data_IF_544290983452
#
_entry.id   IF_544290983452
#
_cell.length_a   1.000
_cell.length_b   1.000
_cell.length_c   1.000
_cell.angle_alpha   90.00
_cell.angle_beta   90.00
_cell.angle_gamma   90.00
#
_symmetry.space_group_name_H-M   'P 1'
#
loop_
_entity.id
_entity.type
_entity.pdbx_description
1 polymer ?
#
# COMPACT_ATOMS: atom_id res chain seq x y z
N UNK A 1 -10.30 59.32 -46.22
CA UNK A 1 -9.68 58.88 -45.19
C UNK A 1 -10.78 57.57 -44.50
N UNK A 2 -11.22 56.52 -44.92
CA UNK A 2 -11.99 55.86 -44.48
C UNK A 2 -12.83 55.20 -45.86
N UNK A 3 -12.40 53.73 -46.31
CA UNK A 3 -13.67 53.07 -46.68
C UNK A 3 -13.02 51.04 -46.03
N UNK A 4 -14.18 50.99 -45.76
CA UNK A 4 -14.20 49.26 -45.51
C UNK A 4 -13.60 48.58 -46.56
N UNK A 5 -13.13 47.34 -45.97
CA UNK A 5 -13.28 46.49 -47.26
C UNK A 5 -13.93 44.94 -46.22
N UNK A 6 -14.71 44.89 -46.80
CA UNK A 6 -15.56 43.50 -46.36
C UNK A 6 -15.34 42.59 -47.76
N UNK A 7 -15.26 41.51 -47.82
CA UNK A 7 -16.19 40.05 -48.76
C UNK A 7 -14.84 39.39 -48.92
N UNK A 8 -14.71 38.02 -48.28
CA UNK A 8 -14.25 36.53 -48.62
C UNK A 8 -13.49 36.06 -50.02
N UNK A 9 -12.39 35.43 -49.61
CA UNK A 9 -12.78 34.25 -49.07
C UNK A 9 -11.52 32.94 -49.35
N UNK A 10 -11.41 31.97 -48.09
CA UNK A 10 -10.79 30.75 -48.49
C UNK A 10 -9.68 30.32 -47.74
N UNK A 11 -10.05 29.66 -46.45
CA UNK A 11 -9.41 28.33 -46.16
C UNK A 11 -9.91 28.34 -44.81
N UNK A 12 -11.05 27.44 -44.77
CA UNK A 12 -11.57 26.37 -43.58
C UNK A 12 -10.91 24.97 -44.24
N UNK A 13 -9.64 24.55 -42.98
CA UNK A 13 -8.44 23.50 -43.22
C UNK A 13 -9.13 22.98 -42.00
N UNK A 14 -10.08 22.76 -41.58
CA UNK A 14 -10.61 22.05 -40.14
C UNK A 14 -11.26 20.60 -41.06
N UNK A 15 -10.61 19.50 -41.34
CA UNK A 15 -10.46 17.99 -41.64
C UNK A 15 -11.62 17.91 -40.43
N UNK A 16 -12.55 16.69 -40.18
CA UNK A 16 -12.86 16.22 -39.53
C UNK A 16 -11.90 15.22 -38.39
N UNK A 17 -12.18 15.89 -36.79
CA UNK A 17 -11.43 15.08 -35.98
C UNK A 17 -11.85 13.20 -35.90
N UNK A 18 -11.21 13.04 -36.30
CA UNK A 18 -11.08 11.41 -36.27
C UNK A 18 -12.29 10.94 -35.12
N UNK A 19 -13.40 10.52 -34.96
CA UNK A 19 -13.92 9.86 -33.84
C UNK A 19 -13.35 8.34 -33.61
N UNK A 20 -12.43 7.97 -32.80
CA UNK A 20 -11.97 6.81 -32.46
C UNK A 20 -10.86 6.46 -31.48
N UNK A 21 -10.04 8.20 -31.05
CA UNK A 21 -8.85 7.92 -30.73
C UNK A 21 -9.05 7.31 -28.81
N UNK A 22 -10.12 7.97 -28.34
CA UNK A 22 -10.20 8.11 -26.65
C UNK A 22 -11.44 6.95 -26.58
N UNK A 23 -11.06 6.01 -25.33
CA UNK A 23 -12.35 5.49 -25.10
C UNK A 23 -13.31 6.50 -24.07
N UNK A 24 -14.46 6.48 -25.10
CA UNK A 24 -15.80 7.80 -25.03
C UNK A 24 -16.96 6.94 -24.13
N UNK A 25 -16.81 6.06 -23.95
CA UNK A 25 -17.56 4.98 -23.14
C UNK A 25 -17.23 4.41 -21.54
N UNK A 26 -15.83 4.44 -21.51
CA UNK A 26 -15.02 4.45 -20.22
C UNK A 26 -15.39 2.58 -20.59
N UNK A 27 -14.82 1.89 -21.17
CA UNK A 27 -14.82 0.73 -21.13
C UNK A 27 -13.62 0.81 -20.19
N UNK A 28 -13.56 -0.43 -19.10
CA UNK A 28 -13.19 -0.93 -18.07
C UNK A 28 -12.33 -2.54 -18.31
N UNK A 29 -12.70 -2.99 -19.98
CA UNK A 29 -12.28 -4.42 -19.85
C UNK A 29 -10.19 -4.07 -20.19
N UNK A 30 -9.97 -5.27 -19.78
CA UNK A 30 -8.88 -5.72 -19.70
C UNK A 30 -8.37 -5.96 -21.48
N UNK A 31 -7.30 -5.29 -21.80
CA UNK A 31 -6.82 -4.97 -23.06
C UNK A 31 -5.72 -5.43 -23.44
N UNK A 32 -5.01 -6.07 -22.37
CA UNK A 32 -3.11 -6.53 -22.29
C UNK A 32 -3.33 -7.47 -23.67
N UNK A 33 -2.10 -7.64 -24.03
CA UNK A 33 -2.13 -8.74 -25.25
C UNK A 33 -1.97 -10.24 -24.84
N UNK A 34 -2.22 -11.27 -25.40
CA UNK A 34 -2.09 -12.63 -24.61
C UNK A 34 -1.08 -13.32 -24.22
N UNK A 35 -1.12 -13.88 -23.12
CA UNK A 35 -0.05 -14.39 -22.27
C UNK A 35 0.71 -13.36 -21.40
N UNK A 36 0.47 -12.01 -21.54
CA UNK A 36 0.52 -11.28 -20.28
C UNK A 36 0.80 -11.89 -19.38
N UNK A 37 2.02 -11.37 -18.26
CA UNK A 37 2.55 -11.76 -17.00
C UNK A 37 2.30 -10.92 -15.51
N UNK A 38 1.67 -10.76 -14.54
CA UNK A 38 2.07 -10.13 -13.62
C UNK A 38 2.63 -11.02 -12.36
N UNK A 39 3.67 -10.37 -11.67
CA UNK A 39 4.18 -10.91 -10.72
C UNK A 39 3.88 -10.03 -9.66
N UNK A 40 3.15 -10.63 -8.26
CA UNK A 40 2.67 -10.22 -7.50
C UNK A 40 3.48 -10.87 -6.14
N UNK A 41 4.08 -9.87 -5.26
CA UNK A 41 4.93 -10.29 -4.08
C UNK A 41 4.54 -9.54 -3.11
N UNK A 42 5.28 -9.91 -2.04
CA UNK A 42 4.70 -8.91 -0.70
C UNK A 42 5.55 -7.85 -0.24
N UNK A 43 5.45 -8.13 1.18
CA UNK A 43 6.17 -6.39 1.62
C UNK A 43 7.98 -6.98 1.46
N UNK A 44 8.49 -5.74 1.09
CA UNK A 44 9.47 -5.41 0.61
C UNK A 44 10.25 -4.49 1.69
N UNK A 45 10.71 -5.15 2.68
CA UNK A 45 11.28 -4.95 4.05
C UNK A 45 12.74 -5.15 4.06
N UNK A 46 13.21 -4.32 3.55
CA UNK A 46 14.83 -4.50 2.99
C UNK A 46 15.64 -3.17 2.97
N UNK A 47 17.26 -3.58 3.93
CA UNK A 47 17.91 -2.12 4.35
C UNK A 47 18.94 -2.50 3.59
N UNK A 48 19.61 -3.38 2.63
CA UNK A 48 20.51 -3.58 1.76
C UNK A 48 20.41 -3.93 0.95
N UNK A 49 21.29 -3.96 -0.69
CA UNK A 49 21.50 -4.61 -1.90
C UNK A 49 21.67 -6.02 -1.43
N UNK A 50 20.81 -7.08 -2.16
CA UNK A 50 20.49 -8.58 -1.95
C UNK A 50 21.36 -8.94 -3.16
N UNK A 51 21.45 -8.05 -4.79
CA UNK A 51 22.28 -9.28 -5.47
C UNK A 51 23.72 -8.85 -4.91
N UNK A 52 24.08 -8.45 -4.38
CA UNK A 52 25.41 -8.04 -3.69
C UNK A 52 25.92 -9.39 -3.07
N UNK A 53 24.83 -9.89 -2.28
CA UNK A 53 25.19 -11.07 -1.55
C UNK A 53 24.69 -12.57 -2.11
N UNK A 54 25.81 -13.63 -1.04
CA UNK A 54 25.57 -14.94 -2.06
C UNK A 54 24.26 -15.66 -0.99
N UNK A 55 22.90 -15.69 -1.79
CA UNK A 55 21.80 -16.35 -1.22
C UNK A 55 21.76 -17.52 -2.10
N UNK A 56 21.58 -18.81 -1.45
CA UNK A 56 21.31 -20.38 -2.35
C UNK A 56 19.45 -19.67 -2.57
N UNK A 57 19.75 -20.05 -3.88
CA UNK A 57 18.05 -20.41 -4.35
C UNK A 57 17.47 -18.78 -4.58
N UNK A 58 18.49 -17.85 -4.42
CA UNK A 58 18.08 -16.38 -4.99
C UNK A 58 18.02 -16.30 -6.60
N UNK A 59 18.95 -17.11 -6.87
CA UNK A 59 19.22 -16.56 -8.58
C UNK A 59 17.68 -17.35 -9.65
N UNK A 60 17.23 -17.92 -9.04
CA UNK A 60 15.76 -18.79 -9.93
C UNK A 60 14.57 -17.55 -9.47
N UNK A 61 14.67 -17.35 -8.29
CA UNK A 61 13.74 -16.38 -8.00
C UNK A 61 14.23 -14.63 -8.43
N UNK A 62 14.79 -14.47 -8.92
CA UNK A 62 15.58 -12.80 -9.66
C UNK A 62 14.72 -13.59 -11.04
N UNK A 63 14.93 -14.57 -11.65
CA UNK A 63 14.64 -14.93 -12.53
C UNK A 63 12.92 -15.08 -13.11
N UNK A 64 12.58 -15.68 -12.15
CA UNK A 64 10.20 -15.11 -11.81
C UNK A 64 10.56 -13.94 -11.84
N UNK A 65 10.87 -13.41 -11.28
CA UNK A 65 10.45 -11.89 -11.68
C UNK A 65 11.05 -11.00 -12.74
N UNK A 66 11.82 -11.62 -13.12
CA UNK A 66 12.46 -10.81 -14.50
C UNK A 66 12.03 -11.57 -15.56
N UNK A 67 11.35 -11.98 -15.71
CA UNK A 67 10.79 -12.73 -16.80
C UNK A 67 9.17 -12.64 -16.75
N UNK A 68 8.34 -11.27 -15.56
CA UNK A 68 7.71 -11.39 -16.16
C UNK A 68 6.98 -9.78 -16.91
N UNK A 69 5.74 -9.27 -17.33
CA UNK A 69 5.49 -8.18 -18.16
C UNK A 69 5.23 -7.04 -17.12
N UNK A 70 5.15 -7.23 -15.61
CA UNK A 70 4.82 -6.27 -14.52
C UNK A 70 5.23 -7.03 -13.43
N UNK A 71 6.34 -6.45 -12.47
CA UNK A 71 6.79 -6.83 -11.32
C UNK A 71 6.34 -5.81 -10.28
N UNK A 72 5.62 -6.29 -9.37
CA UNK A 72 4.75 -5.50 -8.45
C UNK A 72 5.17 -6.30 -7.18
N UNK A 73 5.73 -5.01 -5.95
CA UNK A 73 5.64 -5.26 -4.44
C UNK A 73 5.35 -4.16 -3.89
N UNK A 74 5.17 -4.57 -2.04
CA UNK A 74 5.04 -3.34 -1.86
C UNK A 74 6.47 -2.64 -1.21
N UNK A 75 6.82 -1.53 -1.12
CA UNK A 75 8.52 -0.80 -0.43
C UNK A 75 7.59 -0.12 0.89
N UNK A 76 8.08 -0.85 1.80
CA UNK A 76 7.79 -0.69 3.30
C UNK A 76 9.12 -0.31 3.65
N UNK A 77 10.13 0.65 3.29
CA UNK A 77 11.35 1.17 3.83
C UNK A 77 11.50 2.33 3.08
N UNK A 78 12.41 3.32 3.68
CA UNK A 78 12.59 4.28 2.97
C UNK A 78 14.31 4.26 2.64
N UNK A 79 14.70 4.58 0.88
CA UNK A 79 15.99 4.83 0.06
C UNK A 79 16.58 6.12 0.43
N UNK A 80 17.19 6.36 1.14
CA UNK A 80 17.83 7.36 1.52
C UNK A 80 19.17 7.33 1.95
N UNK A 81 20.35 8.55 1.65
CA UNK A 81 21.13 8.50 2.26
C UNK A 81 21.22 9.42 3.73
N UNK A 82 21.58 8.39 4.86
CA UNK A 82 21.87 9.45 6.02
C UNK A 82 22.58 10.70 6.33
N UNK A 83 23.68 10.48 5.59
CA UNK A 83 24.48 11.36 5.21
C UNK A 83 24.43 12.77 4.87
N UNK A 84 23.47 12.43 4.02
CA UNK A 84 23.42 14.17 3.41
C UNK A 84 22.44 14.09 3.37
N UNK A 85 20.94 13.77 4.34
CA UNK A 85 19.41 13.73 4.41
C UNK A 85 19.37 15.06 5.14
N UNK A 86 18.23 15.75 4.56
CA UNK A 86 17.88 16.78 5.64
C UNK A 86 16.58 16.63 6.25
N UNK A 87 15.89 15.80 6.97
CA UNK A 87 14.72 15.24 7.37
C UNK A 87 15.29 15.03 9.22
N UNK A 88 14.43 14.61 9.73
CA UNK A 88 14.84 14.07 10.63
C UNK A 88 13.57 12.54 10.81
N UNK A 89 13.76 11.77 11.98
CA UNK A 89 12.72 10.40 11.48
C UNK A 89 11.39 11.09 12.45
N UNK A 90 10.48 10.62 12.28
CA UNK A 90 9.38 11.22 13.01
C UNK A 90 8.93 10.78 14.47
N UNK A 91 8.25 11.90 15.07
CA UNK A 91 7.56 11.29 16.37
C UNK A 91 6.54 10.08 16.27
N UNK A 92 5.68 10.68 15.19
CA UNK A 92 4.71 9.25 14.91
C UNK A 92 5.46 8.07 13.31
N UNK A 93 5.35 7.09 13.65
CA UNK A 93 5.95 6.26 12.72
C UNK A 93 5.16 4.94 13.01
N UNK A 94 5.39 4.36 11.60
CA UNK A 94 4.37 2.98 11.47
C UNK A 94 4.74 1.81 12.37
N UNK A 95 5.71 1.83 13.71
CA UNK A 95 6.16 0.70 13.92
C UNK A 95 7.76 0.81 14.50
N UNK A 96 8.07 1.50 12.92
CA UNK A 96 9.68 0.86 13.32
C UNK A 96 10.70 2.96 12.57
N UNK A 97 12.05 2.82 12.40
CA UNK A 97 11.98 3.54 11.65
C UNK A 97 12.69 3.14 10.54
N UNK A 98 12.16 2.44 9.72
CA UNK A 98 12.31 1.82 8.67
C UNK A 98 13.67 2.44 7.71
N UNK A 99 14.93 2.27 7.32
CA UNK A 99 15.92 2.72 6.15
C UNK A 99 16.64 1.67 5.30
N UNK A 100 16.59 2.20 3.88
CA UNK A 100 17.72 1.31 3.35
C UNK A 100 18.45 2.24 2.70
N UNK A 101 19.24 1.86 2.06
CA UNK A 101 20.93 2.16 1.58
C UNK A 101 20.38 2.48 -0.02
N UNK A 102 20.44 3.83 -0.54
CA UNK A 102 20.43 4.12 -1.96
C UNK A 102 20.81 3.23 -2.81
N UNK A 103 21.41 2.24 -2.69
CA UNK A 103 21.56 1.48 -3.36
C UNK A 103 21.04 0.12 -3.69
N UNK A 104 19.82 0.50 -2.98
CA UNK A 104 18.98 -0.69 -2.73
C UNK A 104 17.90 -0.58 -4.40
N UNK A 105 17.16 0.75 -5.01
CA UNK A 105 17.31 1.35 -6.12
C UNK A 105 17.41 0.53 -7.02
N UNK A 106 18.72 0.72 -7.86
CA UNK A 106 19.44 -0.27 -8.76
C UNK A 106 19.46 -1.86 -8.31
N UNK A 107 19.01 -2.26 -7.29
CA UNK A 107 19.13 -3.57 -6.66
C UNK A 107 17.81 -4.33 -7.02
N UNK A 108 16.94 -3.56 -7.12
CA UNK A 108 15.55 -3.68 -6.80
C UNK A 108 15.13 -3.59 -8.43
N UNK A 109 15.79 -2.54 -9.12
CA UNK A 109 15.88 -2.58 -10.52
C UNK A 109 16.49 -4.09 -11.32
N UNK A 110 17.27 -4.05 -10.75
CA UNK A 110 18.22 -5.33 -11.56
C UNK A 110 17.53 -7.06 -10.93
N UNK A 111 16.78 -6.67 -9.99
CA UNK A 111 15.75 -8.06 -9.65
C UNK A 111 14.89 -8.35 -10.48
N UNK A 112 14.11 -7.48 -10.98
CA UNK A 112 13.80 -7.09 -12.20
C UNK A 112 12.09 -6.17 -11.62
N UNK A 113 12.19 -5.68 -10.67
CA UNK A 113 10.83 -4.62 -10.33
C UNK A 113 10.48 -3.48 -10.93
N UNK A 114 9.56 -3.44 -11.46
CA UNK A 114 9.19 -2.50 -12.41
C UNK A 114 8.13 -1.38 -11.78
N UNK A 115 7.24 -1.87 -10.68
CA UNK A 115 5.89 -1.81 -9.98
C UNK A 115 5.88 -1.62 -8.44
N UNK A 116 5.96 -0.54 -7.62
CA UNK A 116 5.73 -0.68 -6.12
C UNK A 116 4.67 0.01 -5.46
N UNK A 117 4.42 -0.13 -4.75
CA UNK A 117 3.29 0.26 -3.97
C UNK A 117 3.89 1.21 -2.73
N UNK A 118 3.90 2.48 -2.14
CA UNK A 118 4.17 3.02 -1.82
C UNK A 118 3.45 4.39 -0.93
N UNK A 119 2.09 3.82 -0.68
CA UNK A 119 1.42 4.24 0.25
C UNK A 119 1.09 2.65 1.62
N UNK A 120 2.02 3.40 2.83
CA UNK A 120 1.81 2.36 3.91
C UNK A 120 1.91 3.05 5.04
N UNK A 121 2.50 2.62 6.14
CA UNK A 121 2.11 2.55 7.42
C UNK A 121 3.95 3.23 7.60
N UNK A 122 4.67 3.12 7.17
CA UNK A 122 6.27 2.90 6.84
C UNK A 122 6.74 3.93 6.08
N UNK A 123 5.77 4.22 5.07
CA UNK A 123 6.20 5.61 4.15
C UNK A 123 6.74 6.68 4.25
N UNK A 124 6.22 7.28 6.43
CA UNK A 124 6.20 8.70 6.45
C UNK A 124 7.49 8.63 7.93
N UNK A 125 7.93 7.62 8.43
CA UNK A 125 8.43 7.33 9.73
C UNK A 125 10.23 8.46 9.36
N UNK A 126 10.27 9.04 7.91
CA UNK A 126 11.59 10.17 8.05
C UNK A 126 11.08 11.34 7.33
N UNK A 127 9.13 11.21 7.60
CA UNK A 127 8.86 12.67 6.87
C UNK A 127 8.43 12.99 5.72
N UNK A 128 8.18 13.85 5.48
CA UNK A 128 7.80 14.21 4.04
C UNK A 128 9.69 13.99 2.86
N UNK A 129 10.67 14.52 3.75
CA UNK A 129 11.77 14.82 3.04
C UNK A 129 12.34 13.24 2.55
N UNK A 130 12.20 12.27 3.72
CA UNK A 130 11.94 10.57 3.53
C UNK A 130 11.36 9.87 2.25
N UNK A 131 10.32 10.32 2.16
CA UNK A 131 9.20 10.21 1.09
C UNK A 131 9.51 10.64 -0.11
N UNK A 132 9.88 11.85 -0.48
CA UNK A 132 10.65 12.48 -1.40
C UNK A 132 11.81 11.84 -1.94
N UNK A 133 12.91 11.51 -1.02
CA UNK A 133 14.12 10.31 -1.45
C UNK A 133 13.91 9.49 -1.86
N UNK A 134 12.98 8.88 -1.39
CA UNK A 134 12.38 7.63 -1.85
C UNK A 134 11.71 7.47 -3.20
N UNK A 135 10.85 8.15 -3.18
CA UNK A 135 10.39 8.51 -4.97
C UNK A 135 11.59 8.71 -5.68
N UNK A 136 12.44 9.85 -5.70
CA UNK A 136 13.48 10.03 -6.31
C UNK A 136 14.47 8.82 -6.48
N UNK A 137 14.85 7.82 -5.52
CA UNK A 137 15.81 7.03 -5.87
C UNK A 137 15.05 6.29 -6.83
N UNK A 138 13.69 5.68 -6.53
CA UNK A 138 12.93 4.55 -7.30
C UNK A 138 12.72 4.89 -8.89
N UNK A 139 12.32 6.58 -9.40
CA UNK A 139 12.28 7.29 -10.22
C UNK A 139 13.74 7.12 -11.07
N UNK A 140 14.59 7.48 -10.19
CA UNK A 140 16.09 7.26 -11.18
C UNK A 140 16.21 5.80 -11.36
N UNK A 141 16.07 5.30 -10.78
CA UNK A 141 15.61 3.87 -11.75
C UNK A 141 14.82 3.20 -12.25
N UNK A 142 13.86 4.08 -12.48
CA UNK A 142 12.94 3.73 -13.95
C UNK A 142 11.92 1.94 -12.83
N UNK A 143 11.65 2.74 -11.48
CA UNK A 143 10.70 1.92 -10.98
C UNK A 143 9.42 2.99 -10.76
N UNK A 144 8.56 2.03 -11.30
CA UNK A 144 6.81 3.42 -10.97
C UNK A 144 6.82 2.53 -9.45
N UNK A 145 6.03 3.71 -9.33
CA UNK A 145 5.66 4.29 -7.78
C UNK A 145 4.41 4.52 -7.88
N UNK A 146 3.41 4.61 -7.05
CA UNK A 146 2.14 5.05 -6.81
C UNK A 146 1.83 5.10 -5.12
N UNK A 147 1.09 5.61 -4.63
CA UNK A 147 0.29 5.57 -3.11
C UNK A 147 0.81 7.16 -2.32
N UNK A 148 1.53 7.93 -3.29
CA UNK A 148 2.02 9.02 -2.54
C UNK A 148 2.69 10.66 -3.44
N UNK A 149 2.39 11.58 -2.94
CA UNK A 149 2.01 12.69 -3.82
C UNK A 149 2.25 14.11 -2.53
N UNK A 150 2.58 15.31 -3.40
CA UNK A 150 2.81 16.85 -2.87
C UNK A 150 1.42 17.07 -2.40
N UNK A 151 -0.17 16.24 -2.84
CA UNK A 151 -1.18 16.33 -2.14
C UNK A 151 -2.71 14.96 -2.49
N UNK A 152 -2.77 15.14 -2.28
CA UNK A 152 -3.97 13.80 -2.16
C UNK A 152 -4.42 13.47 -3.63
N UNK A 153 -4.71 14.79 -4.65
CA UNK A 153 -5.05 14.39 -5.92
C UNK A 153 -3.52 13.77 -6.39
N UNK A 154 -2.57 14.18 -6.03
CA UNK A 154 -1.40 13.46 -6.94
C UNK A 154 -1.07 12.28 -6.11
N UNK A 155 -1.57 11.82 -4.74
CA UNK A 155 -0.82 10.70 -4.47
C UNK A 155 -2.05 9.55 -4.52
N UNK A 156 -3.31 9.87 -4.89
CA UNK A 156 -4.31 8.90 -5.54
C UNK A 156 -4.39 9.05 -7.09
N UNK A 157 -3.26 9.44 -7.84
CA UNK A 157 -3.57 9.76 -8.88
C UNK A 157 -2.76 7.85 -9.49
N UNK A 158 -3.45 7.40 -10.71
CA UNK A 158 -2.70 6.09 -11.38
C UNK A 158 -0.88 6.71 -11.58
N UNK A 159 -0.22 5.72 -11.73
CA UNK A 159 0.96 5.79 -12.35
C UNK A 159 1.18 4.86 -13.41
N UNK A 160 1.85 4.89 -14.40
CA UNK A 160 2.08 4.03 -15.59
C UNK A 160 3.14 3.11 -16.17
N UNK A 161 3.24 1.87 -16.09
CA UNK A 161 3.88 1.23 -16.72
C UNK A 161 4.05 0.90 -18.30
N UNK A 162 4.71 1.41 -18.88
CA UNK A 162 4.92 0.96 -20.28
C UNK A 162 5.61 -0.74 -20.20
N UNK A 163 4.99 -1.49 -21.18
CA UNK A 163 5.29 -2.91 -21.58
C UNK A 163 4.95 -3.69 -23.01
N UNK A 164 5.87 -3.94 -23.80
CA UNK A 164 5.37 -4.77 -24.84
C UNK A 164 4.12 -5.24 -25.11
N UNK A 165 3.43 -5.42 -24.04
CA UNK A 165 2.05 -6.28 -23.92
C UNK A 165 0.62 -5.58 -23.80
N UNK A 166 1.41 -4.08 -23.07
CA UNK A 166 0.17 -3.34 -22.48
C UNK A 166 0.70 -2.16 -21.66
N UNK A 167 0.01 -0.98 -21.51
CA UNK A 167 0.07 -0.09 -20.82
C UNK A 167 -0.61 -0.54 -18.93
N UNK A 168 0.00 -0.74 -18.35
CA UNK A 168 -0.04 -1.10 -16.61
C UNK A 168 -0.07 0.24 -15.78
N UNK A 169 -1.48 0.50 -15.52
CA UNK A 169 -1.79 1.39 -14.42
C UNK A 169 -1.82 0.54 -13.11
N UNK A 170 -0.95 1.38 -11.94
CA UNK A 170 -1.44 1.42 -10.93
C UNK A 170 -1.77 2.73 -9.96
N UNK A 171 -3.05 1.88 -9.05
CA UNK A 171 -3.07 2.46 -8.02
C UNK A 171 -2.50 2.51 -6.71
N UNK A 172 -2.08 2.71 -5.51
CA UNK A 172 -1.99 2.34 -4.20
C UNK A 172 -2.65 3.31 -2.93
N UNK A 173 -2.99 2.64 -2.52
CA UNK A 173 -3.75 3.47 -1.01
C UNK A 173 -3.31 2.67 0.34
N UNK A 174 -3.63 3.09 1.61
CA UNK A 174 -3.28 2.68 3.08
C UNK A 174 -4.56 2.91 3.69
N UNK A 175 -4.79 1.96 4.41
CA UNK A 175 -5.44 1.77 5.98
C UNK A 175 -5.34 1.71 6.85
N UNK A 176 -4.20 1.27 7.16
CA UNK A 176 -2.96 1.84 7.81
C UNK A 176 -2.12 2.62 7.66
N UNK A 177 -2.29 3.89 8.67
CA UNK A 177 -1.09 4.93 8.34
C UNK A 177 -1.09 5.56 9.53
N UNK A 178 0.13 6.46 10.22
CA UNK A 178 0.14 7.70 11.48
C UNK A 178 -0.76 8.46 10.59
N UNK A 179 -1.50 9.55 11.24
CA UNK A 179 -1.92 10.63 11.28
C UNK A 179 -1.50 11.71 10.19
N UNK A 180 -0.08 11.94 10.50
CA UNK A 180 0.58 12.95 9.71
C UNK A 180 1.19 12.29 8.26
N UNK A 181 0.87 11.05 8.33
CA UNK A 181 1.50 10.99 6.83
C UNK A 181 0.29 11.11 5.78
N UNK A 182 -1.04 11.19 6.30
CA UNK A 182 -2.54 11.65 4.92
C UNK A 182 -1.99 12.82 4.19
N UNK A 183 -2.05 12.39 2.80
CA UNK A 183 -2.09 14.02 1.87
C UNK A 183 -3.36 14.54 2.06
N UNK A 184 -3.16 15.46 1.54
CA UNK A 184 -4.34 16.96 1.17
C UNK A 184 -4.09 17.51 0.46
N UNK A 185 -5.48 18.02 -0.18
CA UNK A 185 -5.55 18.73 -1.43
C UNK A 185 -5.70 20.35 -1.06
N UNK A 186 -5.26 21.69 -1.50
CA UNK A 186 -5.42 22.56 -1.08
C UNK A 186 -6.62 23.08 -1.04
N UNK A 187 -7.11 23.94 0.28
CA UNK A 187 -8.69 24.48 0.39
C UNK A 187 -8.40 25.94 0.37
N UNK A 188 -9.03 26.57 -0.75
CA UNK A 188 -8.71 28.02 -0.36
C UNK A 188 -7.43 28.61 -0.76
N UNK A 189 -6.69 29.39 0.12
CA UNK A 189 -5.33 29.82 0.17
C UNK A 189 -4.82 28.70 1.03
N UNK A 190 -5.08 28.11 1.92
CA UNK A 190 -4.55 26.68 2.26
C UNK A 190 -3.76 25.97 1.58
N UNK A 191 -2.46 25.51 1.58
CA UNK A 191 -1.62 25.12 0.64
C UNK A 191 -2.31 23.08 0.83
N UNK A 192 -1.84 22.78 0.02
CA UNK A 192 -1.98 20.61 0.01
C UNK A 192 -0.79 20.42 0.88
N UNK A 193 -1.40 19.56 1.40
CA UNK A 193 -0.13 18.53 2.39
C UNK A 193 0.91 17.17 1.85
N UNK A 194 1.57 17.14 1.48
CA UNK A 194 2.41 15.88 0.77
C UNK A 194 1.92 14.37 1.78
N UNK A 195 1.95 13.76 1.06
CA UNK A 195 1.32 12.63 1.93
C UNK A 195 0.87 11.18 1.06
N UNK A 196 0.33 10.30 1.77
CA UNK A 196 -0.14 9.40 1.18
C UNK A 196 -1.67 9.48 0.81
N UNK A 197 -1.96 8.53 0.01
CA UNK A 197 -3.45 8.07 -0.38
C UNK A 197 -4.31 7.39 0.73
N UNK A 198 -4.78 7.84 1.65
CA UNK A 198 -5.65 7.51 2.54
C UNK A 198 -6.82 6.66 2.54
N UNK A 199 -7.38 5.25 2.83
CA UNK A 199 -8.54 4.86 2.89
C UNK A 199 -8.84 4.64 4.89
N UNK A 200 -9.29 5.70 4.83
CA UNK A 200 -9.69 6.07 6.66
C UNK A 200 -10.77 4.92 6.97
N UNK A 201 -10.41 4.43 8.34
CA UNK A 201 -11.87 3.73 8.42
C UNK A 201 -12.04 4.05 9.84
N UNK A 202 -13.18 3.79 10.44
CA UNK A 202 -13.72 4.00 11.13
C UNK A 202 -13.78 2.19 12.09
N UNK A 203 -12.86 2.21 13.22
CA UNK A 203 -13.03 1.16 13.73
C UNK A 203 -14.10 0.97 14.80
N UNK A 204 -14.61 0.05 14.82
CA UNK A 204 -15.83 -0.49 15.94
C UNK A 204 -15.33 -1.79 17.06
N UNK A 205 -15.39 -1.50 17.94
CA UNK A 205 -14.90 -2.65 19.18
C UNK A 205 -16.65 -3.01 19.20
N UNK A 206 -16.53 -4.07 18.78
CA UNK A 206 -17.73 -5.30 19.10
C UNK A 206 -17.57 -6.08 20.00
N UNK A 207 -18.98 -5.70 21.32
CA UNK A 207 -19.04 -6.19 22.33
C UNK A 207 -19.99 -6.88 22.96
N UNK A 208 -20.12 -7.87 23.30
CA UNK A 208 -21.45 -8.53 24.16
C UNK A 208 -22.49 -7.87 24.91
N UNK A 209 -23.98 -7.70 24.44
CA UNK A 209 -24.96 -6.98 25.19
C UNK A 209 -24.38 -6.67 26.56
N UNK A 210 -24.30 -7.42 27.67
CA UNK A 210 -23.61 -7.13 28.79
C UNK A 210 -22.76 -6.36 29.00
N UNK A 211 -21.41 -6.42 28.18
CA UNK A 211 -20.41 -5.86 27.95
C UNK A 211 -20.63 -4.28 27.67
N UNK A 212 -21.57 -4.37 26.27
CA UNK A 212 -22.19 -2.89 26.33
C UNK A 212 -22.95 -1.83 27.92
N UNK A 213 -23.69 -3.07 27.93
CA UNK A 213 -24.37 -2.32 29.40
C UNK A 213 -23.78 -1.54 30.27
N UNK A 214 -21.93 -2.60 30.34
CA UNK A 214 -21.26 -2.24 31.31
C UNK A 214 -20.41 -0.84 30.90
N UNK A 215 -19.98 -0.88 30.04
CA UNK A 215 -19.79 0.14 29.26
C UNK A 215 -20.28 1.50 29.37
N UNK A 216 -22.29 1.38 29.08
CA UNK A 216 -22.67 2.46 28.98
C UNK A 216 -22.83 3.43 30.71
N UNK A 217 -22.78 2.27 31.96
CA UNK A 217 -22.78 2.46 33.22
C UNK A 217 -21.12 3.41 32.83
N UNK A 218 -20.36 2.98 32.90
CA UNK A 218 -19.16 3.97 33.04
C UNK A 218 -19.12 5.24 32.17
N UNK A 219 -19.76 5.18 31.02
CA UNK A 219 -19.89 6.35 30.13
C UNK A 219 -20.77 7.43 31.01
N UNK A 220 -21.60 6.76 31.80
CA UNK A 220 -22.73 7.86 32.49
C UNK A 220 -22.22 8.48 33.41
N UNK A 221 -21.09 7.10 34.37
CA UNK A 221 -20.52 8.09 35.86
C UNK A 221 -19.39 9.18 35.15
N UNK A 222 -19.01 8.80 33.97
CA UNK A 222 -17.64 9.98 33.25
C UNK A 222 -18.10 11.60 33.63
N UNK A 223 -17.78 12.55 34.39
CA UNK A 223 -17.57 13.90 34.29
C UNK A 223 -17.43 13.93 33.19
N UNK A 224 -18.21 15.36 32.60
CA UNK A 224 -18.38 16.21 31.36
C UNK A 224 -18.53 15.51 30.21
N UNK A 225 -19.22 14.35 30.24
CA UNK A 225 -19.60 13.71 29.04
C UNK A 225 -20.42 14.17 28.45
N UNK A 226 -20.56 14.34 26.54
CA UNK A 226 -21.41 14.90 25.74
C UNK A 226 -22.55 13.44 25.14
N UNK A 227 -23.61 13.77 25.78
CA UNK A 227 -24.59 12.53 25.15
C UNK A 227 -24.85 12.55 23.45
N UNK A 228 -24.30 13.12 22.72
CA UNK A 228 -24.36 13.47 21.36
C UNK A 228 -24.33 12.46 20.28
N UNK A 229 -23.63 10.66 20.80
CA UNK A 229 -23.22 10.33 19.75
C UNK A 229 -23.05 9.07 20.59
N UNK A 230 -24.30 8.44 20.65
CA UNK A 230 -24.69 7.06 20.92
C UNK A 230 -26.56 7.36 20.81
N UNK A 231 -26.33 5.88 19.99
CA UNK A 231 -28.11 5.19 20.09
C UNK A 231 -28.20 3.44 21.09
N UNK A 232 -28.95 2.79 20.69
CA UNK A 232 -28.96 1.75 21.50
C UNK A 232 -28.16 1.04 21.19
N UNK A 233 -27.78 0.63 19.78
CA UNK A 233 -26.37 -0.51 19.57
C UNK A 233 -25.12 0.12 19.46
N UNK A 234 -24.56 1.38 19.56
CA UNK A 234 -23.53 2.04 19.36
C UNK A 234 -23.66 3.34 20.06
N UNK A 235 -22.09 3.32 20.78
CA UNK A 235 -21.52 4.11 22.05
C UNK A 235 -20.17 4.65 22.07
N UNK A 236 -20.12 5.70 22.08
CA UNK A 236 -18.70 6.55 21.78
C UNK A 236 -17.82 6.93 23.56
N UNK A 237 -16.51 6.15 23.87
CA UNK A 237 -16.28 6.06 25.56
C UNK A 237 -14.50 6.63 25.22
N UNK A 238 -14.07 7.16 25.77
CA UNK A 238 -12.53 7.09 25.58
C UNK A 238 -11.97 7.23 24.54
N UNK A 239 -12.53 7.94 23.53
CA UNK A 239 -12.27 7.67 22.26
C UNK A 239 -12.36 6.57 20.78
N UNK A 240 -12.66 5.87 21.59
CA UNK A 240 -13.20 4.30 20.99
C UNK A 240 -14.82 4.54 20.79
N UNK A 241 -15.34 3.49 19.75
CA UNK A 241 -16.72 3.27 19.42
C UNK A 241 -16.63 1.66 19.42
N UNK A 242 -17.87 1.47 20.62
CA UNK A 242 -18.55 0.25 21.02
C UNK A 242 -19.73 -0.01 19.86
N UNK A 243 -20.07 -0.96 19.66
CA UNK A 243 -21.22 -1.63 19.01
C UNK A 243 -21.45 -3.03 19.83
N UNK A 244 -22.85 -3.52 19.76
CA UNK A 244 -23.13 -4.73 19.95
C UNK A 244 -23.33 -5.62 19.14
N UNK A 245 -22.71 -6.89 19.60
CA UNK A 245 -22.96 -8.29 18.85
C UNK A 245 -22.61 -9.32 19.42
N UNK A 246 -22.90 -10.51 19.09
CA UNK A 246 -22.83 -11.90 19.30
C UNK A 246 -21.31 -11.99 20.04
N UNK A 247 -20.40 -12.10 19.50
CA UNK A 247 -19.04 -12.47 20.20
C UNK A 247 -18.39 -10.77 20.01
N UNK A 248 -16.99 -10.67 21.01
CA UNK A 248 -16.52 -9.39 20.85
C UNK A 248 -15.67 -9.32 19.70
N UNK A 249 -15.43 -8.30 18.97
CA UNK A 249 -13.93 -8.50 18.21
C UNK A 249 -14.31 -6.66 17.46
N UNK A 250 -13.58 -7.13 16.11
CA UNK A 250 -13.63 -5.48 15.54
C UNK A 250 -14.13 -5.64 13.98
N UNK A 251 -14.68 -4.47 13.68
CA UNK A 251 -15.81 -3.91 12.90
C UNK A 251 -15.26 -2.80 12.20
N UNK A 252 -15.01 -2.82 10.79
CA UNK A 252 -14.61 -1.61 10.20
C UNK A 252 -15.18 -0.65 8.82
N UNK A 253 -15.67 0.03 9.30
CA UNK A 253 -16.21 1.50 7.57
C UNK A 253 -15.38 1.98 7.69
N UNK A 254 -15.03 1.60 5.95
CA UNK A 254 -14.51 2.62 5.32
C UNK A 254 -14.89 4.27 5.27
N UNK A 255 -14.28 4.86 5.01
CA UNK A 255 -14.44 6.40 5.13
C UNK A 255 -15.13 6.81 4.23
N UNK A 256 -16.38 6.95 3.25
CA UNK A 256 -17.51 7.18 1.67
C UNK A 256 -16.10 8.18 1.22
N UNK A 257 -16.12 9.15 1.45
CA UNK A 257 -14.95 9.88 0.65
C UNK A 257 -13.77 9.36 0.31
N UNK A 258 -13.12 8.75 0.59
CA UNK A 258 -11.90 8.42 0.82
C UNK A 258 -11.93 6.95 -0.72
N UNK A 259 -13.12 6.26 -0.54
CA UNK A 259 -13.56 5.11 -0.73
C UNK A 259 -13.96 5.38 -2.44
N UNK A 260 -14.77 6.90 -2.62
CA UNK A 260 -15.35 7.70 -3.84
C UNK A 260 -14.07 8.12 -4.59
N UNK A 261 -12.91 8.58 -3.74
CA UNK A 261 -11.53 8.85 -4.39
C UNK A 261 -10.87 7.81 -4.92
N UNK A 262 -10.86 6.96 -4.75
CA UNK A 262 -9.99 5.68 -4.74
C UNK A 262 -10.66 4.62 -6.12
N UNK A 263 -11.97 5.14 -5.98
CA UNK A 263 -12.87 4.13 -6.91
C UNK A 263 -12.54 5.18 -8.14
N UNK A 264 -12.95 6.56 -7.84
CA UNK A 264 -12.90 7.87 -9.27
C UNK A 264 -11.17 7.36 -9.89
N UNK A 265 -10.13 7.06 -8.80
CA UNK A 265 -8.72 6.95 -9.22
C UNK A 265 -8.55 5.66 -10.68
N UNK A 266 -9.37 4.36 -9.68
CA UNK A 266 -8.74 3.63 -10.22
C UNK A 266 -9.51 3.40 -11.83
N UNK A 267 -11.15 3.92 -12.14
CA UNK A 267 -11.65 4.36 -13.26
C UNK A 267 -10.70 4.91 -13.92
N UNK A 268 -10.29 6.37 -13.40
CA UNK A 268 -9.50 6.98 -14.78
C UNK A 268 -8.24 6.52 -14.77
N UNK A 269 -7.75 5.41 -13.85
CA UNK A 269 -6.16 4.99 -14.22
C UNK A 269 -6.50 3.55 -15.62
N UNK A 270 -7.70 2.91 -15.39
CA UNK A 270 -8.29 2.15 -16.40
C UNK A 270 -8.17 2.60 -17.30
N UNK A 271 -9.14 4.04 -17.49
CA UNK A 271 -9.20 4.55 -19.17
C UNK A 271 -7.87 4.88 -19.95
N UNK A 272 -6.86 5.02 -18.95
CA UNK A 272 -5.80 5.35 -19.65
C UNK A 272 -4.73 3.91 -19.76
N UNK A 273 -4.73 2.99 -19.38
CA UNK A 273 -4.44 1.60 -19.39
C UNK A 273 -5.00 0.08 -20.07
N UNK A 274 -4.32 -0.60 -20.17
CA UNK A 274 -4.87 -1.93 -20.58
C UNK A 274 -4.93 -2.45 -19.62
N UNK A 275 -4.03 -2.63 -18.64
CA UNK A 275 -4.41 -3.32 -17.59
C UNK A 275 -4.32 -2.62 -16.12
N UNK A 276 -4.70 -2.79 -15.19
CA UNK A 276 -4.64 -1.73 -13.74
C UNK A 276 -4.83 -2.60 -12.50
N UNK A 277 -3.89 -2.26 -12.04
CA UNK A 277 -3.60 -2.84 -10.11
C UNK A 277 -4.01 -1.78 -9.52
N UNK A 278 -4.68 -1.82 -8.26
CA UNK A 278 -5.25 -1.26 -7.26
C UNK A 278 -4.70 -2.20 -5.98
N UNK A 279 -3.93 -1.38 -5.13
CA UNK A 279 -3.07 -2.02 -3.83
C UNK A 279 -3.94 -1.68 -2.66
N UNK A 280 -4.43 -2.14 -1.78
CA UNK A 280 -4.39 -0.81 -0.32
C UNK A 280 -3.36 -2.25 0.91
N UNK A 281 -2.80 -1.23 1.42
CA UNK A 281 -1.75 -1.61 2.77
C UNK A 281 -2.46 -1.17 4.39
N UNK A 282 -3.19 -2.64 4.63
CA UNK A 282 -3.80 -2.61 6.01
C UNK A 282 -3.51 -3.69 6.66
N UNK A 283 -3.22 -3.68 7.99
CA UNK A 283 -3.36 -4.53 9.22
C UNK A 283 -4.32 -5.22 9.68
N UNK A 284 -5.58 -4.38 9.25
CA UNK A 284 -7.16 -4.54 10.41
C UNK A 284 -7.10 -6.25 9.53
N UNK A 285 -7.73 -7.46 10.54
CA UNK A 285 -8.07 -6.64 12.24
C UNK A 285 -6.89 -6.84 13.05
N UNK A 286 -5.53 -7.08 12.80
CA UNK A 286 -4.13 -6.98 12.92
C UNK A 286 -3.67 -8.27 12.28
N UNK A 287 -2.58 -8.46 12.94
CA UNK A 287 -1.43 -8.90 12.61
C UNK A 287 -1.70 -10.20 13.10
N UNK A 288 -2.06 -10.96 14.49
CA UNK A 288 -3.16 -11.93 14.53
C UNK A 288 -4.25 -12.93 13.88
N UNK A 289 -4.42 -12.15 12.69
CA UNK A 289 -5.69 -12.69 11.67
C UNK A 289 -5.40 -12.97 10.29
N UNK A 290 -5.48 -14.38 10.06
CA UNK A 290 -5.41 -14.53 8.77
C UNK A 290 -6.81 -14.46 7.69
N UNK A 291 -7.98 -14.01 8.78
CA UNK A 291 -8.75 -13.65 7.93
C UNK A 291 -9.34 -11.88 8.03
N UNK A 292 -9.30 -11.39 6.15
CA UNK A 292 -9.70 -9.83 5.96
C UNK A 292 -10.43 -9.43 6.85
N UNK A 293 -10.82 -7.73 7.42
CA UNK A 293 -11.34 -7.58 7.86
C UNK A 293 -12.80 -7.35 6.93
N UNK A 294 -13.91 -7.19 7.55
CA UNK A 294 -15.58 -7.21 7.34
C UNK A 294 -15.58 -6.00 5.98
N UNK A 295 -14.87 -5.07 5.75
CA UNK A 295 -15.08 -4.25 4.52
C UNK A 295 -14.43 -4.93 3.50
N UNK A 296 -12.93 -5.26 3.40
CA UNK A 296 -12.21 -5.90 2.57
C UNK A 296 -12.10 -6.22 1.34
N UNK A 297 -13.39 -7.36 1.69
CA UNK A 297 -13.93 -8.50 0.27
C UNK A 297 -15.03 -7.11 -0.07
N UNK A 298 -15.78 -6.47 0.00
CA UNK A 298 -16.59 -6.15 -0.14
C UNK A 298 -16.04 -4.58 -1.41
N UNK A 299 -14.92 -4.12 -0.46
CA UNK A 299 -13.92 -3.03 -1.09
C UNK A 299 -13.13 -3.15 -2.34
N UNK A 300 -12.58 -4.51 -2.15
CA UNK A 300 -11.99 -5.34 -3.41
C UNK A 300 -12.88 -5.57 -4.98
N UNK A 301 -14.12 -6.48 -4.14
CA UNK A 301 -15.03 -5.91 -5.25
C UNK A 301 -15.65 -5.22 -6.26
N UNK A 302 -15.45 -4.04 -5.17
CA UNK A 302 -15.80 -2.50 -6.07
C UNK A 302 -14.71 -2.29 -6.75
N UNK A 303 -13.55 -2.18 -6.28
CA UNK A 303 -12.20 -1.97 -7.29
C UNK A 303 -11.96 -3.10 -8.43
N UNK A 304 -12.55 -4.16 -8.34
CA UNK A 304 -12.75 -4.81 -9.47
C UNK A 304 -13.56 -4.45 -10.98
N UNK A 305 -15.03 -3.93 -10.04
CA UNK A 305 -16.00 -3.57 -10.58
C UNK A 305 -15.87 -2.36 -11.47
N UNK A 306 -14.71 -1.39 -11.00
CA UNK A 306 -14.79 0.02 -11.69
C UNK A 306 -13.29 -0.05 -12.19
N UNK A 307 -12.99 -1.22 -12.78
CA UNK A 307 -11.89 -1.56 -13.89
C UNK A 307 -10.09 -2.01 -13.25
N UNK A 308 -10.33 -2.88 -11.97
CA UNK A 308 -8.92 -3.10 -11.58
C UNK A 308 -9.00 -4.24 -12.32
N UNK A 309 -7.87 -4.98 -12.60
CA UNK A 309 -7.63 -6.14 -13.11
C UNK A 309 -6.45 -7.21 -11.80
N UNK A 310 -6.19 -6.60 -11.18
CA UNK A 310 -6.15 -7.30 -10.29
C UNK A 310 -6.22 -6.58 -8.76
N UNK A 311 -6.42 -7.34 -7.64
CA UNK A 311 -6.71 -6.20 -6.39
C UNK A 311 -5.69 -6.92 -5.48
N UNK A 312 -4.31 -6.05 -4.46
CA UNK A 312 -3.30 -7.02 -4.14
C UNK A 312 -3.39 -6.30 -2.83
N UNK A 313 -3.79 -6.56 -1.86
CA UNK A 313 -3.33 -6.94 -0.46
C UNK A 313 -1.58 -6.61 0.57
N UNK A 314 -1.61 -6.13 0.89
CA UNK A 314 -0.44 -6.06 2.31
C UNK A 314 -0.24 -5.72 3.42
N UNK A 315 0.94 -5.81 4.44
CA UNK A 315 0.83 -5.08 5.66
C UNK A 315 0.13 -6.46 6.75
N UNK A 316 -0.57 -7.79 6.45
CA UNK A 316 -1.11 -8.30 7.67
C UNK A 316 0.80 -8.79 7.52
N UNK A 317 1.75 -9.24 6.86
CA UNK A 317 2.92 -10.14 6.97
C UNK A 317 2.97 -11.23 7.12
N UNK A 318 1.53 -11.97 6.91
CA UNK A 318 1.57 -13.50 6.69
C UNK A 318 0.29 -13.89 5.42
N UNK A 319 0.17 -15.04 4.75
CA UNK A 319 -0.35 -15.04 3.83
C UNK A 319 -2.17 -14.88 4.33
N UNK A 320 -3.36 -14.20 3.53
CA UNK A 320 -4.55 -14.50 3.77
C UNK A 320 -4.90 -15.00 2.38
N UNK A 321 -6.39 -15.09 2.78
CA UNK A 321 -7.13 -15.67 1.47
C UNK A 321 -6.96 -15.12 0.19
N UNK A 322 -7.65 -16.23 -1.25
CA UNK A 322 -7.35 -15.63 -2.51
C UNK A 322 -9.07 -15.36 -3.31
N UNK A 323 -8.99 -14.50 -3.39
CA UNK A 323 -10.62 -14.58 -4.34
C UNK A 323 -10.11 -14.45 -6.07
N UNK A 324 -11.29 -15.28 -7.19
CA UNK A 324 -11.01 -14.99 -7.94
C UNK A 324 -12.36 -14.59 -8.27
N UNK A 325 -12.60 -13.13 -8.67
CA UNK A 325 -13.67 -12.14 -8.87
C UNK A 325 -13.83 -11.82 -10.03
N UNK A 326 -14.93 -12.19 -11.18
CA UNK A 326 -15.05 -11.65 -12.69
C UNK A 326 -13.79 -12.04 -13.56
N UNK A 327 -13.13 -12.98 -13.33
CA UNK A 327 -11.81 -13.49 -14.09
C UNK A 327 -10.57 -13.09 -13.34
N UNK A 328 -10.95 -11.79 -12.45
CA UNK A 328 -9.50 -11.58 -12.18
C UNK A 328 -9.23 -11.45 -10.85
N UNK A 329 -7.65 -12.22 -9.99
CA UNK A 329 -7.48 -12.01 -8.91
C UNK A 329 -7.57 -11.03 -7.95
N UNK A 330 -7.94 -11.64 -6.62
CA UNK A 330 -7.53 -10.64 -5.36
C UNK A 330 -7.33 -11.30 -4.49
N UNK A 331 -5.66 -10.32 -4.12
CA UNK A 331 -5.06 -11.63 -2.97
C UNK A 331 -5.23 -10.49 -1.44
N UNK A 332 -5.86 -11.28 -0.23
CA UNK A 332 -5.76 -10.27 0.80
C UNK A 332 -4.93 -10.53 1.80
N UNK A 333 -3.52 -11.34 0.78
CA UNK A 333 -2.07 -10.91 1.61
C UNK A 333 -1.26 -11.89 0.75
N UNK A 334 -0.36 -11.35 0.57
CA UNK A 334 0.97 -12.49 0.08
C UNK A 334 2.09 -12.72 0.52
N UNK A 335 2.39 -11.98 1.93
CA UNK A 335 3.02 -12.40 3.37
C UNK A 335 4.34 -11.09 3.14
N UNK A 336 5.12 -11.44 3.31
CA UNK A 336 6.50 -11.09 3.68
C UNK A 336 7.37 -11.43 2.40
N UNK A 337 7.77 -10.62 0.80
CA UNK A 337 8.48 -10.99 0.41
C UNK A 337 9.82 -10.73 0.94
N UNK A 338 10.74 -9.63 1.24
CA UNK A 338 11.79 -9.64 1.81
C UNK A 338 11.54 -9.41 3.16
N UNK A 339 12.02 -9.50 4.35
CA UNK A 339 12.59 -9.01 5.44
C UNK A 339 13.95 -9.20 6.08
N UNK A 340 14.62 -7.95 6.28
CA UNK A 340 15.85 -7.99 6.75
C UNK A 340 15.61 -8.00 8.56
N UNK A 341 16.45 -7.38 9.36
CA UNK A 341 16.56 -7.08 11.05
C UNK A 341 17.73 -5.89 11.28
N UNK A 342 17.90 -5.23 10.25
CA UNK A 342 18.86 -4.12 10.01
C UNK A 342 18.69 -2.96 10.66
N UNK A 343 17.80 -1.89 11.04
CA UNK A 343 16.89 -1.11 10.53
C UNK A 343 17.93 -0.15 11.57
N UNK A 344 19.21 0.37 10.39
CA UNK A 344 20.20 1.76 11.17
C UNK A 344 20.09 2.85 10.45
N UNK A 345 20.39 4.04 10.67
CA UNK A 345 20.14 4.11 12.11
C UNK A 345 18.62 4.46 12.49
N UNK A 346 18.33 3.93 14.16
CA UNK A 346 17.21 4.24 14.57
C UNK A 346 16.84 5.61 14.95
N UNK A 347 15.44 6.18 14.99
CA UNK A 347 15.69 7.59 16.34
C UNK A 347 15.45 7.57 17.53
N UNK A 348 15.75 8.06 18.37
CA UNK A 348 15.90 8.62 19.77
C UNK A 348 15.10 8.13 20.32
N UNK A 349 13.60 8.49 19.67
CA UNK A 349 12.13 7.91 20.36
C UNK A 349 12.01 6.80 20.12
N UNK A 350 12.31 5.81 19.47
CA UNK A 350 12.83 4.43 19.70
C UNK A 350 13.32 3.37 20.45
N UNK A 351 13.92 4.05 20.97
CA UNK A 351 15.26 3.87 22.42
C UNK A 351 14.06 3.71 23.28
N UNK A 352 13.81 4.90 23.59
CA UNK A 352 12.42 5.63 24.37
C UNK A 352 11.33 4.31 24.63
N UNK A 353 11.00 4.18 23.58
CA UNK A 353 9.73 3.40 23.03
C UNK A 353 10.15 1.83 23.62
N UNK A 354 11.04 1.43 23.59
CA UNK A 354 11.45 -0.22 23.81
C UNK A 354 12.32 0.33 25.43
N UNK A 355 12.49 1.27 25.83
CA UNK A 355 12.73 1.00 27.00
C UNK A 355 14.54 1.17 27.06
N UNK A 356 14.75 1.21 25.82
CA UNK A 356 16.22 1.36 25.84
C UNK A 356 17.26 3.05 25.95
N UNK A 357 18.18 3.04 26.43
CA UNK A 357 19.08 4.69 26.40
C UNK A 357 20.09 4.67 25.15
N UNK A 358 20.30 5.52 23.97
CA UNK A 358 21.08 5.61 23.34
C UNK A 358 22.52 6.13 24.01
N UNK A 359 22.62 6.19 24.94
CA UNK A 359 24.05 6.43 25.46
C UNK A 359 24.73 5.12 26.05
N UNK A 360 24.14 3.71 26.46
CA UNK A 360 24.24 2.81 27.01
C UNK A 360 24.17 1.27 25.92
N UNK A 361 22.78 1.25 24.94
CA UNK A 361 22.51 0.51 24.13
C UNK A 361 22.44 0.46 23.06
N UNK A 362 22.23 0.01 21.77
CA UNK A 362 22.65 0.12 20.66
C UNK A 362 21.34 -0.07 19.38
N UNK A 363 21.26 0.51 18.20
CA UNK A 363 19.93 -0.01 17.43
C UNK A 363 19.50 -1.07 17.12
N UNK A 364 21.18 -2.40 17.29
CA UNK A 364 20.70 -3.32 17.63
C UNK A 364 19.41 -4.15 18.65
N UNK A 365 19.79 -3.34 19.64
CA UNK A 365 19.06 -4.19 20.82
C UNK A 365 17.60 -3.61 20.83
N UNK A 366 17.65 -2.07 19.98
CA UNK A 366 16.61 -1.49 19.97
C UNK A 366 15.55 -2.80 18.93
N UNK A 367 16.29 -3.18 18.05
CA UNK A 367 15.70 -3.86 17.00
C UNK A 367 15.16 -5.00 17.29
N UNK A 368 15.89 -5.69 18.31
CA UNK A 368 15.12 -6.77 18.87
C UNK A 368 14.39 -6.98 19.75
N UNK A 369 14.44 -5.75 20.39
CA UNK A 369 13.59 -5.53 21.22
C UNK A 369 11.86 -5.18 20.40
N UNK A 370 11.86 -4.31 19.73
CA UNK A 370 10.88 -4.64 18.86
C UNK A 370 10.53 -5.80 17.94
N UNK A 371 11.23 -6.33 17.53
CA UNK A 371 10.77 -7.63 17.16
C UNK A 371 10.41 -8.46 17.87
N UNK A 372 10.55 -8.20 19.19
CA UNK A 372 10.13 -9.35 20.20
C UNK A 372 8.72 -9.33 20.60
N UNK A 373 8.18 -7.58 20.96
CA UNK A 373 7.12 -6.79 21.35
C UNK A 373 6.59 -5.94 20.82
N UNK A 374 7.08 -5.09 20.03
CA UNK A 374 6.48 -4.77 18.58
C UNK A 374 5.17 -5.00 18.10
N UNK A 375 4.74 -5.93 18.03
CA UNK A 375 3.60 -7.21 17.33
C UNK A 375 2.81 -8.02 18.73
N UNK A 376 1.58 -8.52 17.64
CA UNK A 376 0.49 -8.66 18.77
C UNK A 376 0.34 -9.89 18.96
N UNK A 377 1.00 -10.73 17.99
CA UNK A 377 1.60 -11.92 18.58
C UNK A 377 2.11 -12.62 19.46
N UNK A 378 1.66 -13.85 20.57
CA UNK A 378 2.72 -13.61 21.70
C UNK A 378 4.49 -14.18 21.41
N UNK A 379 4.35 -14.33 20.42
CA UNK A 379 6.28 -15.10 19.75
C UNK A 379 6.49 -13.54 19.16
N UNK A 380 6.09 -12.13 18.74
CA UNK A 380 6.17 -11.01 17.90
C UNK A 380 6.42 -11.87 16.64
N UNK A 381 7.31 -10.78 16.10
CA UNK A 381 7.44 -11.64 14.76
C UNK A 381 8.75 -12.78 14.21
N UNK A 382 9.22 -13.32 15.43
CA UNK A 382 9.65 -14.66 15.68
C UNK A 382 8.77 -15.70 15.01
N UNK A 383 7.63 -15.59 15.46
CA UNK A 383 6.32 -16.65 14.70
C UNK A 383 6.86 -17.29 13.53
N UNK A 384 6.74 -18.23 13.24
CA UNK A 384 6.90 -18.67 11.99
C UNK A 384 5.85 -18.13 10.69
N UNK A 385 4.97 -17.84 11.20
CA UNK A 385 3.99 -17.27 9.84
C UNK A 385 3.68 -16.34 9.08
N UNK A 386 5.08 -14.89 10.25
CA UNK A 386 5.49 -14.20 9.38
C UNK A 386 6.34 -14.11 8.06
N UNK A 387 7.53 -15.32 8.71
CA UNK A 387 7.98 -16.23 7.21
C UNK A 387 7.46 -16.91 6.31
N UNK A 388 6.19 -17.08 5.96
CA UNK A 388 5.52 -17.67 4.99
C UNK A 388 5.26 -16.78 4.24
N UNK A 389 5.39 -16.77 2.91
CA UNK A 389 5.22 -15.39 1.86
C UNK A 389 5.24 -16.59 0.31
N UNK A 390 4.09 -16.01 -0.72
CA UNK A 390 3.89 -16.83 -1.84
C UNK A 390 4.82 -15.71 -2.98
N UNK A 391 4.85 -15.95 -4.51
CA UNK A 391 5.56 -15.21 -5.09
C UNK A 391 4.64 -15.43 -6.15
N UNK A 392 3.09 -14.93 -6.23
CA UNK A 392 2.09 -15.08 -7.41
C UNK A 392 2.34 -14.74 -8.82
N UNK A 393 2.23 -15.67 -9.73
CA UNK A 393 2.47 -14.96 -10.97
C UNK A 393 0.95 -15.67 -11.84
N UNK A 394 0.43 -14.28 -12.03
CA UNK A 394 -1.27 -14.60 -12.97
C UNK A 394 -0.80 -14.41 -14.12
N UNK A 395 -0.98 -15.28 -15.19
CA UNK A 395 -1.30 -14.98 -16.79
C UNK A 395 -2.61 -14.68 -17.06
N UNK A 396 -2.74 -13.68 -18.18
CA UNK A 396 -4.02 -13.37 -18.68
C UNK A 396 -3.92 -13.71 -20.09
N UNK A 397 -5.24 -14.03 -20.61
CA UNK A 397 -5.46 -14.50 -22.09
C UNK A 397 -6.89 -14.14 -22.11
N UNK A 398 -6.98 -13.90 -23.22
CA UNK A 398 -8.47 -13.27 -23.85
C UNK A 398 -8.79 -12.29 -22.84
N UNK A 399 -8.47 -11.62 -22.12
CA UNK A 399 -8.95 -10.80 -21.51
C UNK A 399 -9.43 -11.36 -20.05
N UNK A 400 -9.19 -12.21 -19.53
CA UNK A 400 -8.92 -13.31 -18.66
C UNK A 400 -8.19 -13.46 -17.70
N UNK A 401 -8.04 -13.33 -16.47
CA UNK A 401 -6.96 -14.88 -15.72
C UNK A 401 -7.07 -16.17 -16.08
N UNK A 402 -6.28 -16.67 -16.77
CA UNK A 402 -5.90 -17.95 -17.57
C UNK A 402 -5.21 -18.83 -16.08
N UNK A 403 -4.27 -18.46 -15.37
CA UNK A 403 -3.64 -19.36 -14.64
C UNK A 403 -3.18 -18.17 -13.35
N UNK A 404 -3.09 -18.51 -12.30
CA UNK A 404 -1.97 -17.69 -11.06
C UNK A 404 -1.00 -19.08 -10.46
N UNK A 405 0.12 -19.18 -10.68
CA UNK A 405 0.36 -19.57 -9.76
C UNK A 405 1.49 -19.82 -8.72
N UNK A 406 1.46 -20.34 -7.58
CA UNK A 406 1.93 -19.55 -6.09
C UNK A 406 3.38 -20.42 -6.05
N UNK A 407 4.38 -19.89 -6.00
CA UNK A 407 5.91 -20.64 -5.63
C UNK A 407 5.75 -20.04 -4.09
N UNK A 408 5.48 -20.80 -3.14
CA UNK A 408 6.06 -20.98 -1.65
C UNK A 408 7.58 -20.56 -1.32
N UNK A 409 7.36 -19.28 -0.91
CA UNK A 409 8.54 -19.18 -0.23
C UNK A 409 8.46 -19.06 1.35
N UNK A 410 10.10 -19.49 1.65
CA UNK A 410 9.70 -19.52 3.56
C UNK A 410 10.77 -17.90 3.65
N UNK A 411 10.60 -17.20 4.02
CA UNK A 411 11.35 -15.89 4.08
C UNK A 411 12.30 -16.30 5.62
N UNK A 412 13.59 -16.54 5.61
CA UNK A 412 14.61 -16.86 6.41
C UNK A 412 14.87 -15.58 6.77
N UNK A 413 15.51 -15.84 8.02
CA UNK A 413 16.85 -14.84 8.74
C UNK A 413 17.41 -14.88 7.01
N UNK A 414 18.67 -14.10 6.92
CA UNK A 414 19.72 -13.73 5.97
C UNK A 414 20.51 -14.59 5.40
N UNK A 415 20.60 -15.88 6.18
CA UNK A 415 20.81 -17.37 5.91
C UNK A 415 19.67 -18.19 4.90
N UNK A 416 18.72 -18.47 4.85
CA UNK A 416 17.82 -18.97 4.00
C UNK A 416 16.73 -18.58 3.36
N UNK A 417 17.11 -18.28 1.59
CA UNK A 417 16.39 -17.39 0.45
C UNK A 417 15.87 -19.37 -0.14
N UNK A 418 16.00 -20.38 0.45
CA UNK A 418 16.29 -21.70 -0.22
C UNK A 418 14.88 -22.69 -0.57
N UNK A 419 13.77 -22.27 -0.45
CA UNK A 419 13.00 -23.16 -0.38
C UNK A 419 11.66 -22.13 -1.27
N UNK A 420 11.88 -22.24 -3.05
CA UNK A 420 10.57 -22.55 -3.40
C UNK A 420 10.10 -23.48 -4.28
#
# INVERSE_FOLDING_TARGET
MTEKLAVNSGHDDNGPVQPGLHDVDGCVETNVADGFTLVAVGDLIVTRPLTKGHHPGFSEVVEILRNADATFGNMETNILDIRSFKGSPQAEHGGANHVSLPDLGPDLKSMGFNLVSYANNHTFEWGVEGMRETCRALGQNGIVYAGVGENLAKAGAARFLETPRGRVALISCASTFTPMSRACDPAGEAPGRPGLNPLRLEERIVVTPPMFESLRQVRNALPNYRPGESNSTSLKLAGATYTTGENGGYSYRPNPIDVANVLRNTRQGKQFADFCIVTNHGHEPGNWSQQPPDYEQAFARQMIDAGADAYIVHGPHQLRGIEIYKGRPIFYSVGNFIMDDLWTPVGADMFAAYGKDPRTDTDAEVTLAEMAEGYETDAGFSDPIFHESVIAVSRFENNQLAQTRLYRKRVGHPTYLSDC
#
